data_IF_776227702630
#
_entry.id   IF_776227702630
#
_cell.length_a   1.000
_cell.length_b   1.000
_cell.length_c   1.000
_cell.angle_alpha   90.00
_cell.angle_beta   90.00
_cell.angle_gamma   90.00
#
_symmetry.space_group_name_H-M   'P 1'
#
loop_
_entity.id
_entity.type
_entity.pdbx_description
1 polymer ?
#
# COMPACT_ATOMS: atom_id res chain seq x y z
N UNK A 1 44.45 -26.58 -36.80
CA UNK A 1 43.71 -26.55 -35.32
C UNK A 1 43.91 -25.61 -34.44
N UNK A 2 43.85 -24.34 -34.52
CA UNK A 2 44.17 -23.10 -33.47
C UNK A 2 42.78 -22.08 -33.93
N UNK A 3 41.95 -22.54 -33.14
CA UNK A 3 40.19 -21.66 -32.88
C UNK A 3 40.02 -21.71 -31.33
N UNK A 4 40.66 -21.81 -30.44
CA UNK A 4 40.25 -22.62 -28.95
C UNK A 4 40.81 -21.44 -28.03
N UNK A 5 41.41 -20.39 -28.23
CA UNK A 5 42.34 -19.40 -27.47
C UNK A 5 41.22 -18.26 -27.20
N UNK A 6 40.69 -17.46 -28.45
CA UNK A 6 39.99 -16.40 -28.56
C UNK A 6 38.60 -15.80 -27.76
N UNK A 7 37.96 -17.53 -27.99
CA UNK A 7 36.63 -17.81 -27.32
C UNK A 7 36.54 -17.67 -26.13
N UNK A 8 37.75 -18.11 -25.64
CA UNK A 8 37.66 -18.43 -23.58
C UNK A 8 37.57 -17.08 -22.86
N UNK A 9 37.97 -15.84 -23.39
CA UNK A 9 37.93 -14.63 -22.74
C UNK A 9 36.56 -14.07 -22.81
N UNK A 10 35.97 -13.98 -24.19
CA UNK A 10 34.53 -13.81 -24.74
C UNK A 10 33.90 -14.45 -23.59
N UNK A 11 34.03 -15.34 -23.23
CA UNK A 11 32.85 -16.54 -22.95
C UNK A 11 32.75 -16.28 -21.08
N UNK A 12 34.18 -15.85 -20.76
CA UNK A 12 34.21 -15.71 -19.44
C UNK A 12 33.62 -14.37 -19.23
N UNK A 13 33.69 -13.08 -19.36
CA UNK A 13 32.91 -12.08 -19.67
C UNK A 13 31.24 -11.91 -19.96
N UNK A 14 30.94 -12.94 -20.79
CA UNK A 14 29.61 -13.35 -21.05
C UNK A 14 28.89 -13.57 -19.48
N UNK A 15 29.45 -15.07 -18.81
CA UNK A 15 29.09 -15.80 -17.79
C UNK A 15 29.19 -14.38 -16.52
N UNK A 16 30.59 -14.13 -16.36
CA UNK A 16 30.25 -12.72 -15.61
C UNK A 16 29.41 -11.67 -15.54
N UNK A 17 29.13 -11.26 -16.30
CA UNK A 17 27.83 -10.41 -17.03
C UNK A 17 26.83 -11.20 -16.65
N UNK A 18 26.42 -12.31 -17.09
CA UNK A 18 25.26 -12.79 -16.39
C UNK A 18 25.04 -13.35 -15.41
N UNK A 19 25.75 -13.26 -14.42
CA UNK A 19 25.85 -12.99 -13.11
C UNK A 19 25.39 -12.27 -12.27
N UNK A 20 26.09 -10.95 -12.75
CA UNK A 20 25.56 -9.44 -12.60
C UNK A 20 24.59 -9.03 -12.57
N UNK A 21 23.84 -9.47 -13.61
CA UNK A 21 22.87 -9.27 -13.87
C UNK A 21 21.43 -10.16 -13.29
N UNK A 22 22.08 -11.24 -13.26
CA UNK A 22 20.93 -11.77 -12.07
C UNK A 22 20.81 -11.54 -10.63
N UNK A 23 22.57 -11.07 -10.25
CA UNK A 23 22.46 -10.42 -8.79
C UNK A 23 21.18 -9.05 -8.75
N UNK A 24 21.95 -8.09 -9.58
CA UNK A 24 20.87 -7.11 -10.04
C UNK A 24 19.52 -7.37 -9.99
N UNK A 25 18.97 -8.58 -10.41
CA UNK A 25 17.21 -8.23 -10.97
C UNK A 25 16.80 -9.13 -9.91
N UNK A 26 17.75 -9.83 -9.31
CA UNK A 26 17.37 -10.14 -7.66
C UNK A 26 17.12 -9.08 -6.53
N UNK A 27 18.04 -8.50 -6.39
CA UNK A 27 18.33 -6.66 -6.06
C UNK A 27 16.98 -5.97 -6.44
N UNK A 28 17.13 -5.42 -7.14
CA UNK A 28 16.18 -4.72 -7.96
C UNK A 28 14.54 -5.44 -7.24
N UNK A 29 14.10 -6.83 -7.41
CA UNK A 29 12.65 -7.58 -7.63
C UNK A 29 13.13 -7.29 -5.53
N UNK A 30 13.64 -7.55 -4.85
CA UNK A 30 13.74 -7.17 -3.38
C UNK A 30 13.67 -5.66 -3.28
N UNK A 31 14.04 -4.80 -3.51
CA UNK A 31 14.05 -3.14 -3.40
C UNK A 31 12.19 -3.13 -3.60
N UNK A 32 11.80 -3.83 -4.89
CA UNK A 32 10.55 -2.95 -5.38
C UNK A 32 9.47 -4.12 -4.71
N UNK A 33 9.58 -5.13 -3.78
CA UNK A 33 8.63 -6.06 -3.65
C UNK A 33 8.66 -5.90 -1.91
N UNK A 34 9.25 -4.96 -1.21
CA UNK A 34 9.02 -4.56 -0.23
C UNK A 34 8.41 -3.22 -0.20
N UNK A 35 7.10 -2.92 -0.68
CA UNK A 35 6.66 -1.53 -0.62
C UNK A 35 6.54 -0.42 0.06
N UNK A 36 6.65 0.77 0.00
CA UNK A 36 6.78 1.45 0.94
C UNK A 36 6.49 1.06 2.60
N UNK A 37 6.89 1.42 3.56
CA UNK A 37 6.17 1.56 4.90
C UNK A 37 5.81 2.46 5.09
N UNK A 38 4.53 2.04 5.25
CA UNK A 38 3.33 2.77 6.01
C UNK A 38 2.96 2.31 7.28
N UNK A 39 2.26 3.64 7.81
CA UNK A 39 1.79 3.29 9.27
C UNK A 39 0.34 4.27 9.18
N UNK A 40 -0.76 3.69 8.82
CA UNK A 40 -1.86 4.20 8.89
C UNK A 40 -2.17 3.60 10.28
N UNK A 41 -2.43 4.63 11.27
CA UNK A 41 -3.77 4.06 11.92
C UNK A 41 -4.30 5.69 12.63
N UNK A 42 -5.63 5.80 13.45
CA UNK A 42 -6.36 6.88 13.80
C UNK A 42 -7.29 6.72 14.34
N UNK A 43 -8.35 7.32 14.55
CA UNK A 43 -9.79 7.72 14.85
C UNK A 43 -10.16 7.34 13.91
N UNK A 44 -11.67 7.12 14.11
CA UNK A 44 -12.98 6.88 12.86
C UNK A 44 -14.15 6.98 13.52
N UNK A 45 -14.54 8.00 13.44
CA UNK A 45 -15.95 8.62 13.75
C UNK A 45 -17.04 8.19 13.40
N UNK A 46 -18.33 8.11 13.21
CA UNK A 46 -19.16 7.77 12.15
C UNK A 46 -19.87 9.10 12.27
N UNK A 47 -20.33 9.70 11.56
CA UNK A 47 -21.00 11.49 11.01
C UNK A 47 -22.03 10.81 9.87
N UNK A 48 -23.51 10.34 10.19
CA UNK A 48 -23.85 10.20 9.08
C UNK A 48 -23.84 8.96 8.62
N UNK A 49 -24.03 9.12 7.14
CA UNK A 49 -23.43 8.73 6.03
C UNK A 49 -21.95 8.26 5.74
N UNK A 50 -21.38 8.80 6.70
CA UNK A 50 -19.91 8.93 6.69
C UNK A 50 -18.98 8.78 8.21
N UNK A 51 -17.83 8.52 7.76
CA UNK A 51 -17.03 8.29 9.08
C UNK A 51 -15.85 9.48 8.72
N UNK A 52 -15.70 10.36 9.84
CA UNK A 52 -14.62 10.93 10.08
C UNK A 52 -13.32 10.22 10.80
N UNK A 53 -12.62 10.14 9.63
CA UNK A 53 -11.07 9.71 10.11
C UNK A 53 -10.34 10.52 10.37
N UNK A 54 -9.75 10.51 11.88
CA UNK A 54 -8.68 11.18 12.09
C UNK A 54 -6.97 10.70 11.85
N UNK A 55 -5.95 10.46 11.28
CA UNK A 55 -4.92 9.94 11.22
C UNK A 55 -4.03 10.39 12.74
N UNK A 56 -3.76 8.70 13.27
CA UNK A 56 -3.15 9.21 14.42
C UNK A 56 -1.66 10.19 14.46
N UNK A 57 -1.00 10.69 15.34
CA UNK A 57 0.11 11.30 15.38
C UNK A 57 1.41 10.41 15.21
N UNK A 58 1.36 9.26 15.29
CA UNK A 58 2.39 8.31 14.60
C UNK A 58 2.30 7.70 13.11
N UNK A 59 1.22 8.32 12.23
CA UNK A 59 1.12 7.55 11.27
C UNK A 59 2.38 7.98 10.26
N UNK A 60 2.58 7.34 9.89
CA UNK A 60 4.03 7.60 8.38
C UNK A 60 3.44 7.18 7.22
N UNK A 61 4.11 7.78 6.40
CA UNK A 61 4.41 9.04 6.07
C UNK A 61 3.73 10.03 6.76
N UNK A 62 3.97 11.38 6.88
CA UNK A 62 3.15 12.05 7.68
C UNK A 62 1.98 12.52 6.72
N UNK A 63 2.20 12.83 5.47
CA UNK A 63 1.08 13.39 4.62
C UNK A 63 1.49 12.04 2.97
N UNK A 64 0.25 11.53 2.98
CA UNK A 64 -0.37 10.71 1.98
C UNK A 64 -1.24 11.05 0.87
N UNK A 65 -0.86 11.08 -0.99
CA UNK A 65 -1.30 11.60 -1.70
C UNK A 65 -3.04 10.99 -1.96
N UNK A 66 -3.66 11.63 -2.39
CA UNK A 66 -5.02 10.99 -2.28
C UNK A 66 -4.88 10.05 -3.31
N UNK A 67 -4.32 10.02 -4.42
CA UNK A 67 -4.00 8.57 -5.59
C UNK A 67 -3.22 7.75 -4.99
N UNK A 68 -2.66 7.58 -3.83
CA UNK A 68 -1.80 6.75 -3.34
C UNK A 68 -2.62 5.66 -2.19
N UNK A 69 -3.56 6.35 -1.46
CA UNK A 69 -4.67 5.23 -0.78
C UNK A 69 -6.21 5.26 -0.69
N UNK A 70 -6.17 4.18 -0.65
CA UNK A 70 -8.03 3.69 -1.19
C UNK A 70 -8.50 3.30 0.44
N UNK A 71 -9.97 2.81 0.53
CA UNK A 71 -10.42 2.59 1.84
C UNK A 71 -11.90 2.03 1.50
N UNK A 72 -11.69 0.56 3.03
CA UNK A 72 -13.13 -0.08 2.62
C UNK A 72 -13.57 -0.29 3.85
N UNK A 73 -14.47 -0.40 3.99
CA UNK A 73 -15.38 -0.75 6.02
C UNK A 73 -15.64 -1.84 5.99
N UNK A 74 -15.71 -2.66 6.79
CA UNK A 74 -16.03 -4.12 6.95
C UNK A 74 -16.43 -4.47 8.32
N UNK A 75 -17.36 -5.29 8.45
CA UNK A 75 -18.48 -5.61 9.62
C UNK A 75 -18.05 -7.31 9.70
N UNK A 76 -17.43 -7.30 10.65
CA UNK A 76 -16.28 -8.50 11.14
C UNK A 76 -15.69 -8.64 9.72
N UNK A 77 -16.14 -10.14 8.98
CA UNK A 77 -15.07 -10.31 7.83
C UNK A 77 -16.14 -9.65 6.47
N UNK A 78 -17.21 -9.31 6.51
CA UNK A 78 -18.14 -9.01 5.72
C UNK A 78 -17.53 -7.81 5.15
N UNK A 79 -17.55 -7.01 3.84
CA UNK A 79 -17.33 -5.65 3.76
C UNK A 79 -18.31 -5.30 3.05
N UNK A 80 -18.71 -4.11 3.94
CA UNK A 80 -20.10 -2.99 3.68
C UNK A 80 -20.00 -1.96 2.63
N UNK A 81 -18.77 -1.46 2.51
CA UNK A 81 -18.09 -0.12 1.58
C UNK A 81 -16.98 0.16 1.09
N UNK A 82 -16.68 -0.31 -0.09
CA UNK A 82 -17.47 -0.26 -1.24
C UNK A 82 -18.33 -1.53 -1.45
N UNK A 83 -20.12 -0.79 -1.86
CA UNK A 83 -20.55 -2.39 -2.88
C UNK A 83 -20.12 -2.39 -4.15
N UNK A 84 -20.07 -3.21 -4.75
CA UNK A 84 -19.17 -3.51 -5.98
C UNK A 84 -17.62 -3.02 -6.50
N UNK A 85 -17.31 -2.66 -5.71
CA UNK A 85 -15.74 -2.47 -5.95
C UNK A 85 -14.75 -3.19 -4.51
N UNK A 86 -13.49 -3.09 -5.04
CA UNK A 86 -12.49 -3.65 -3.70
C UNK A 86 -12.34 -2.76 -2.99
N UNK A 87 -12.17 -1.26 -2.92
CA UNK A 87 -11.32 -0.48 -2.20
C UNK A 87 -12.30 1.30 -2.95
N UNK A 88 -12.70 2.31 -2.62
CA UNK A 88 -13.23 3.22 -2.41
C UNK A 88 -11.94 4.31 -2.70
N UNK A 89 -12.04 5.24 -3.77
CA UNK A 89 -10.29 6.08 -3.59
C UNK A 89 -10.56 6.95 -2.45
N UNK A 90 -9.54 7.51 -1.95
CA UNK A 90 -9.44 8.26 -0.97
C UNK A 90 -9.87 10.03 -1.44
N UNK A 91 -11.38 10.59 -0.75
CA UNK A 91 -11.40 12.02 -1.35
C UNK A 91 -10.06 12.92 -1.30
N UNK A 92 -9.28 13.19 -0.57
CA UNK A 92 -8.49 14.10 -0.28
C UNK A 92 -6.84 13.44 -0.03
N UNK A 93 -5.49 14.22 0.39
CA UNK A 93 -4.55 13.71 1.05
C UNK A 93 -5.59 13.07 2.59
N UNK A 94 -4.64 12.01 3.14
CA UNK A 94 -3.97 11.70 4.51
C UNK A 94 -3.30 12.76 5.14
N UNK A 95 -3.57 13.29 5.79
CA UNK A 95 -2.65 14.43 6.79
C UNK A 95 -2.65 13.83 8.58
N UNK A 96 -1.49 13.78 9.06
CA UNK A 96 -1.58 13.41 9.97
C UNK A 96 -2.42 14.50 11.09
N UNK A 97 -3.03 13.96 12.11
CA UNK A 97 -3.94 14.43 13.00
C UNK A 97 -4.86 15.20 12.31
N UNK A 98 -4.88 15.56 11.38
CA UNK A 98 -5.83 16.53 10.08
C UNK A 98 -7.19 15.43 9.67
N UNK A 99 -8.44 15.40 10.70
CA UNK A 99 -9.58 14.89 9.69
C UNK A 99 -9.84 14.94 8.77
N UNK A 100 -10.35 13.73 8.07
CA UNK A 100 -11.22 13.18 6.40
C UNK A 100 -12.40 13.06 6.34
N UNK A 101 -13.44 13.35 6.20
CA UNK A 101 -14.32 13.09 5.89
C UNK A 101 -14.47 12.00 4.66
N UNK A 102 -15.09 10.54 4.69
CA UNK A 102 -15.24 9.02 4.13
C UNK A 102 -16.65 8.54 3.95
N UNK A 103 -16.61 9.14 2.91
CA UNK A 103 -18.28 8.53 2.29
C UNK A 103 -18.23 6.98 2.65
N UNK A 104 -19.12 6.10 3.61
CA UNK A 104 -19.26 5.10 3.72
C UNK A 104 -20.58 4.70 3.96
N UNK A 105 -22.28 4.81 3.25
CA UNK A 105 -23.25 4.35 3.38
C UNK A 105 -23.44 3.05 3.91
N UNK A 106 -24.57 3.32 4.98
CA UNK A 106 -24.49 1.87 6.04
C UNK A 106 -23.29 1.93 6.67
N UNK A 107 -22.68 2.20 7.15
CA UNK A 107 -21.84 1.94 7.96
C UNK A 107 -22.37 2.38 9.33
N UNK A 108 -21.51 1.59 10.51
CA UNK A 108 -22.03 1.61 11.53
C UNK A 108 -21.14 1.78 12.86
N UNK A 109 -21.17 2.11 14.27
CA UNK A 109 -20.35 2.26 15.15
C UNK A 109 -19.69 0.52 15.74
N UNK A 110 -18.62 0.19 15.75
CA UNK A 110 -18.34 -1.10 15.78
C UNK A 110 -17.88 -1.43 14.46
N UNK A 111 -17.92 -1.28 13.16
CA UNK A 111 -17.22 -1.35 12.07
C UNK A 111 -15.75 -0.77 11.60
N UNK A 112 -15.65 -2.10 10.88
CA UNK A 112 -13.26 -1.59 10.88
C UNK A 112 -13.52 -0.91 9.67
N UNK A 113 -12.67 0.41 9.76
CA UNK A 113 -11.88 0.92 8.64
C UNK A 113 -10.58 0.33 8.11
N UNK A 114 -10.79 0.02 6.78
CA UNK A 114 -9.69 -0.41 6.35
C UNK A 114 -9.04 0.46 5.35
N UNK A 115 -7.44 0.89 5.64
CA UNK A 115 -6.93 1.61 4.65
C UNK A 115 -6.07 0.79 3.68
N UNK A 116 -5.91 0.92 2.53
CA UNK A 116 -4.87 0.68 1.29
C UNK A 116 -3.89 1.46 1.04
N UNK A 117 -3.01 1.21 1.15
CA UNK A 117 -1.60 2.44 0.59
C UNK A 117 -0.89 1.70 -0.39
N UNK A 118 -0.88 2.85 -1.66
CA UNK A 118 -0.19 2.35 -3.13
C UNK A 118 -0.53 0.52 -3.56
N UNK A 119 -1.63 -0.02 -3.41
CA UNK A 119 -2.55 -0.44 -3.73
C UNK A 119 -1.90 -2.38 -2.92
N UNK A 120 -1.19 -2.32 -2.18
CA UNK A 120 0.10 -3.24 -1.77
C UNK A 120 -0.67 -3.24 0.06
N UNK A 121 -0.12 -2.95 0.55
CA UNK A 121 -0.63 -2.78 1.99
C UNK A 121 -1.94 -2.56 2.51
N UNK A 122 -2.03 -3.37 3.16
CA UNK A 122 -3.78 -3.09 3.95
C UNK A 122 -3.63 -2.67 5.44
N UNK A 123 -3.88 -1.77 6.30
CA UNK A 123 -3.89 -1.81 7.38
C UNK A 123 -5.77 -1.16 8.12
N UNK A 124 -5.70 -2.24 9.21
CA UNK A 124 -7.03 -1.86 10.22
C UNK A 124 -6.62 -0.75 10.82
N UNK A 125 -7.05 0.61 10.33
CA UNK A 125 -6.84 2.03 10.56
C UNK A 125 -7.33 2.31 11.77
N UNK A 126 -8.81 1.74 11.72
CA UNK A 126 -9.79 2.28 12.74
C UNK A 126 -10.76 1.57 13.53
N UNK A 127 -11.85 0.72 14.80
CA UNK A 127 -12.40 1.05 14.60
C UNK A 127 -13.38 2.09 14.44
N UNK A 128 -14.92 2.08 13.84
CA UNK A 128 -15.92 3.30 13.91
C UNK A 128 -16.43 3.56 15.21
N UNK A 129 -16.16 4.41 15.65
CA UNK A 129 -16.46 4.98 17.69
C UNK A 129 -18.25 5.58 16.85
#
# INVERSE_FOLDING_TARGET
>A
MRLDKRAQGATEYLLMLAAVLVIVAIAVYYVTSTGPSAIITGTAVKSGDNINFTPSSTMVPSTISASDWKYAVYRGATKIFPTGADWQDGPSALQRGIPVSLSAPGCQTGDLLKIQYQGKSVFDAANVS
#
